data_IF_222864466550
#
_entry.id   IF_222864466550
#
_cell.length_a   1.000
_cell.length_b   1.000
_cell.length_c   1.000
_cell.angle_alpha   90.00
_cell.angle_beta   90.00
_cell.angle_gamma   90.00
#
_symmetry.space_group_name_H-M   'P 1'
#
loop_
_entity.id
_entity.type
_entity.pdbx_description
1 polymer ?
#
# COMPACT_ATOMS: atom_id res chain seq x y z
N UNK A 1 4.76 29.47 -3.66
CA UNK A 1 4.52 27.76 -2.51
C UNK A 1 3.61 27.05 -3.17
N UNK A 2 3.99 25.92 -3.67
CA UNK A 2 2.99 25.22 -4.39
C UNK A 2 2.00 24.65 -3.69
N UNK A 3 0.74 24.42 -3.83
CA UNK A 3 -0.20 23.99 -4.21
C UNK A 3 -0.12 22.04 -3.33
N UNK A 4 -0.94 22.63 -1.77
CA UNK A 4 -1.14 20.85 -1.21
C UNK A 4 -1.65 19.91 -2.22
N UNK A 5 -2.48 20.35 -3.16
CA UNK A 5 -3.29 19.10 -3.91
C UNK A 5 -2.17 18.96 -5.19
N UNK A 6 -1.45 20.47 -5.72
CA UNK A 6 -1.01 20.19 -6.51
C UNK A 6 0.66 18.72 -6.16
N UNK A 7 1.05 19.37 -5.29
CA UNK A 7 2.09 18.43 -4.75
C UNK A 7 1.75 17.01 -4.32
N UNK A 8 0.60 16.45 -4.13
CA UNK A 8 -0.17 15.13 -3.90
C UNK A 8 -0.43 14.80 -4.89
N UNK A 9 -0.74 14.97 -6.23
CA UNK A 9 -1.06 14.83 -7.48
C UNK A 9 0.56 14.28 -8.34
N UNK A 10 1.81 15.23 -7.38
CA UNK A 10 3.16 14.85 -8.45
C UNK A 10 3.64 13.33 -7.74
N UNK A 11 3.43 13.25 -6.30
CA UNK A 11 3.55 12.39 -5.58
C UNK A 11 2.69 11.12 -6.23
N UNK A 12 1.75 11.16 -6.17
CA UNK A 12 0.87 9.91 -7.08
C UNK A 12 1.10 9.71 -8.27
N UNK A 13 1.81 10.64 -9.19
CA UNK A 13 2.11 10.10 -10.19
C UNK A 13 3.57 10.02 -10.39
N UNK A 14 4.97 10.02 -9.52
CA UNK A 14 5.70 9.41 -8.81
C UNK A 14 5.86 8.10 -8.27
N UNK A 15 4.90 7.92 -8.09
CA UNK A 15 4.71 6.62 -6.72
C UNK A 15 4.30 5.41 -8.17
N UNK A 16 3.33 5.90 -9.18
CA UNK A 16 2.85 5.00 -10.09
C UNK A 16 4.20 5.03 -10.79
N UNK A 17 5.08 5.76 -11.11
CA UNK A 17 6.01 5.45 -12.38
C UNK A 17 6.75 4.86 -11.55
N UNK A 18 7.43 4.73 -10.48
CA UNK A 18 8.46 4.03 -9.67
C UNK A 18 7.87 2.02 -9.25
N UNK A 19 6.15 2.23 -9.04
CA UNK A 19 5.60 0.88 -9.04
C UNK A 19 5.64 0.77 -10.48
N UNK A 20 5.77 0.79 -11.39
CA UNK A 20 5.85 0.01 -13.00
C UNK A 20 7.24 -0.08 -12.97
N UNK A 21 8.23 0.27 -12.44
CA UNK A 21 9.69 -0.14 -12.90
C UNK A 21 10.02 -0.61 -11.47
N UNK A 22 8.99 -0.90 -10.76
CA UNK A 22 9.59 -2.14 -9.83
C UNK A 22 9.00 -3.58 -10.48
N UNK A 23 8.17 -3.33 -10.82
CA UNK A 23 7.20 -4.57 -11.58
C UNK A 23 8.19 -5.20 -12.40
N UNK A 24 8.73 -4.13 -13.24
CA UNK A 24 9.90 -4.73 -14.17
C UNK A 24 10.82 -5.22 -13.98
N UNK A 25 11.09 -5.03 -12.48
CA UNK A 25 12.28 -6.16 -11.76
C UNK A 25 13.54 -6.03 -12.16
N UNK A 26 13.91 -7.64 -12.40
CA UNK A 26 15.27 -8.06 -12.74
C UNK A 26 15.55 -7.23 -14.01
N UNK A 27 14.26 -7.55 -15.25
CA UNK A 27 14.59 -7.71 -16.61
C UNK A 27 14.87 -5.88 -17.35
N UNK A 28 14.61 -4.89 -16.13
CA UNK A 28 15.02 -3.64 -16.53
C UNK A 28 16.63 -3.27 -16.05
N UNK A 29 16.72 -3.89 -14.76
CA UNK A 29 17.95 -3.58 -14.17
C UNK A 29 18.60 -5.03 -13.76
N UNK A 30 19.45 -5.36 -14.31
CA UNK A 30 20.02 -6.96 -13.37
C UNK A 30 20.71 -6.81 -11.71
N UNK A 31 20.96 -5.43 -11.98
CA UNK A 31 21.85 -5.12 -10.56
C UNK A 31 20.54 -5.14 -9.60
N UNK A 32 20.57 -5.88 -8.43
CA UNK A 32 19.47 -6.29 -7.17
C UNK A 32 19.21 -4.94 -6.58
N UNK A 33 20.49 -4.27 -6.22
CA UNK A 33 20.02 -2.93 -5.64
C UNK A 33 19.47 -1.95 -6.30
N UNK A 34 18.83 -2.12 -7.34
CA UNK A 34 18.31 -1.30 -7.66
C UNK A 34 17.09 -0.99 -7.67
N UNK A 35 16.64 -2.18 -7.23
CA UNK A 35 14.96 -2.29 -6.70
C UNK A 35 15.23 -2.15 -5.55
N UNK A 36 16.14 -2.34 -4.81
CA UNK A 36 16.13 -2.33 -3.38
C UNK A 36 16.03 -0.73 -3.16
N UNK A 37 16.88 0.14 -3.61
CA UNK A 37 16.40 1.12 -3.96
C UNK A 37 15.59 2.25 -4.25
N UNK A 38 14.76 1.85 -5.79
CA UNK A 38 13.45 1.66 -5.98
C UNK A 38 12.22 1.57 -4.71
N UNK A 39 12.29 0.30 -4.00
CA UNK A 39 11.38 0.14 -3.28
C UNK A 39 11.58 0.90 -1.86
N UNK A 40 12.91 1.53 -1.21
CA UNK A 40 13.27 2.34 -0.76
C UNK A 40 12.49 3.81 -0.54
N UNK A 41 12.69 4.42 -1.97
CA UNK A 41 12.40 5.64 -2.63
C UNK A 41 10.81 5.29 -2.57
N UNK A 42 9.97 4.33 -2.99
CA UNK A 42 8.62 3.95 -2.86
C UNK A 42 8.24 4.12 -1.66
N UNK A 43 8.87 3.64 -0.88
CA UNK A 43 8.24 4.07 1.01
C UNK A 43 8.19 5.40 1.11
N UNK A 44 9.23 6.07 1.27
CA UNK A 44 9.05 7.30 1.47
C UNK A 44 7.84 8.02 0.34
N UNK A 45 8.17 8.04 -0.88
CA UNK A 45 6.61 9.13 -1.11
C UNK A 45 5.18 8.14 -0.50
N UNK A 46 4.90 6.95 -0.09
CA UNK A 46 3.80 6.25 0.26
C UNK A 46 4.06 7.37 1.72
N UNK A 47 4.85 7.23 2.61
CA UNK A 47 4.65 7.37 4.11
C UNK A 47 4.22 9.43 3.63
N UNK A 48 5.01 10.25 2.45
CA UNK A 48 4.75 11.71 2.44
C UNK A 48 3.05 11.90 1.96
N UNK A 49 2.59 10.87 1.22
CA UNK A 49 0.80 10.76 0.83
C UNK A 49 0.38 10.48 2.04
N UNK A 50 0.61 9.88 2.31
CA UNK A 50 -0.25 9.38 4.17
C UNK A 50 -0.63 10.39 4.80
N UNK A 51 0.80 11.32 4.84
CA UNK A 51 0.88 12.20 5.80
C UNK A 51 -0.02 13.61 5.51
N UNK A 52 -0.13 13.67 3.92
CA UNK A 52 -0.92 14.53 3.18
C UNK A 52 -1.96 14.42 3.35
N UNK A 53 -2.13 12.74 3.22
CA UNK A 53 -3.75 12.76 3.63
C UNK A 53 -4.68 12.49 4.69
N UNK A 54 -3.73 12.77 6.22
CA UNK A 54 -3.97 12.50 7.59
C UNK A 54 -5.25 13.37 7.55
N UNK A 55 -6.00 14.39 6.68
CA UNK A 55 -7.54 15.15 6.78
C UNK A 55 -8.38 13.72 6.02
N UNK A 56 -7.95 13.11 5.47
CA UNK A 56 -9.16 12.11 5.30
C UNK A 56 -9.54 10.98 6.32
N UNK A 57 -8.41 10.80 6.95
CA UNK A 57 -8.71 9.86 8.42
C UNK A 57 -9.04 10.91 9.37
N UNK A 58 -9.21 11.98 9.57
CA UNK A 58 -9.76 12.24 10.58
C UNK A 58 -11.32 12.53 9.73
N UNK A 59 -11.42 12.68 8.83
CA UNK A 59 -12.89 12.45 8.01
C UNK A 59 -13.28 11.47 7.94
N UNK A 60 -13.01 10.30 8.50
CA UNK A 60 -13.61 9.15 8.81
C UNK A 60 -14.39 8.80 10.03
N UNK A 61 -14.21 10.09 10.85
CA UNK A 61 -15.18 9.47 12.08
C UNK A 61 -16.18 10.32 11.84
N UNK A 62 -16.28 11.56 10.85
CA UNK A 62 -17.23 12.40 11.09
C UNK A 62 -17.96 11.95 9.83
N UNK A 63 -19.36 11.96 10.27
CA UNK A 63 -20.68 12.29 9.18
C UNK A 63 -21.11 10.98 9.08
N UNK A 64 -22.70 11.05 8.39
CA UNK A 64 -23.00 9.83 7.73
C UNK A 64 -22.33 9.57 7.01
N UNK A 65 -21.87 7.90 6.79
CA UNK A 65 -22.11 6.76 5.52
C UNK A 65 -22.61 6.43 4.47
N UNK A 66 -22.45 7.22 3.30
CA UNK A 66 -23.29 6.64 2.40
C UNK A 66 -22.32 5.01 1.99
N UNK A 67 -23.34 4.28 1.73
CA UNK A 67 -22.29 3.15 0.80
C UNK A 67 -21.27 3.32 -0.04
N UNK A 68 -21.65 3.85 -1.16
CA UNK A 68 -20.77 4.21 -1.83
C UNK A 68 -18.84 4.57 -1.51
N UNK A 69 -19.08 5.43 0.15
CA UNK A 69 -18.43 5.84 0.74
C UNK A 69 -17.60 4.76 1.95
N UNK A 70 -18.93 3.98 2.27
CA UNK A 70 -17.94 2.40 2.62
C UNK A 70 -16.81 1.85 1.80
N UNK A 71 -17.61 1.61 0.86
CA UNK A 71 -16.75 1.01 -0.42
C UNK A 71 -15.58 1.49 -0.87
N UNK A 72 -15.28 2.88 -0.89
CA UNK A 72 -14.49 3.64 -0.98
C UNK A 72 -13.16 3.96 0.03
N UNK A 73 -13.71 3.57 1.22
CA UNK A 73 -13.48 3.64 2.48
C UNK A 73 -12.05 2.34 3.08
N UNK A 74 -13.06 1.19 2.67
CA UNK A 74 -13.28 -0.23 2.68
C UNK A 74 -11.61 -0.52 1.41
N UNK A 75 -11.83 -0.09 0.59
CA UNK A 75 -11.03 -0.16 -1.11
C UNK A 75 -9.49 1.02 0.04
N UNK A 76 -9.59 2.00 0.19
CA UNK A 76 -8.59 2.40 0.56
C UNK A 76 -8.02 1.85 1.72
N UNK A 77 -8.41 1.73 2.93
CA UNK A 77 -7.65 1.07 3.43
C UNK A 77 -7.38 -0.30 2.94
N UNK A 78 -7.41 -0.96 2.80
CA UNK A 78 -7.03 -2.20 2.13
C UNK A 78 -5.95 -1.77 1.19
N UNK A 79 -5.85 -1.20 0.74
CA UNK A 79 -4.41 -0.35 -0.39
C UNK A 79 -3.69 0.25 0.91
N UNK A 80 -4.01 0.65 1.59
CA UNK A 80 -2.47 0.96 3.03
C UNK A 80 -2.38 0.17 3.11
N UNK A 81 -3.36 -0.98 4.23
CA UNK A 81 -2.73 -2.42 4.37
C UNK A 81 -1.72 -3.07 3.58
N UNK A 82 -2.55 -3.21 2.28
CA UNK A 82 -1.38 -3.88 0.89
C UNK A 82 0.42 -2.86 0.75
N UNK A 83 0.20 -1.92 1.04
CA UNK A 83 1.23 -0.92 0.89
C UNK A 83 2.00 -1.51 2.12
N UNK A 84 1.41 -1.34 3.02
CA UNK A 84 2.31 -1.65 4.62
C UNK A 84 2.95 -2.83 4.55
N UNK A 85 2.48 -4.30 4.05
CA UNK A 85 2.70 -5.27 4.27
C UNK A 85 3.85 -5.64 3.19
N UNK A 86 3.47 -4.83 2.16
CA UNK A 86 4.70 -5.05 0.58
C UNK A 86 5.86 -4.31 1.13
N UNK A 87 6.02 -2.90 1.93
CA UNK A 87 7.13 -2.22 2.37
C UNK A 87 7.91 -3.23 3.51
N UNK A 88 7.23 -3.63 4.18
CA UNK A 88 7.67 -4.61 5.05
C UNK A 88 8.32 -5.93 4.74
N UNK A 89 7.70 -6.28 4.04
CA UNK A 89 8.32 -7.16 3.15
C UNK A 89 9.59 -6.74 2.16
N UNK A 90 9.76 -5.92 1.73
CA UNK A 90 10.78 -5.24 0.93
C UNK A 90 11.70 -4.96 1.89
N UNK A 91 11.95 -4.65 2.96
CA UNK A 91 12.74 -4.39 3.85
C UNK A 91 13.18 -5.76 4.41
N UNK A 92 12.35 -6.44 4.18
CA UNK A 92 13.01 -8.16 5.20
C UNK A 92 13.51 -9.20 4.00
N UNK A 93 13.32 -9.02 2.94
CA UNK A 93 13.66 -9.40 1.67
C UNK A 93 15.08 -8.48 1.62
N UNK A 94 15.47 -7.56 1.61
CA UNK A 94 16.79 -6.34 1.37
C UNK A 94 17.90 -7.33 1.40
N UNK A 95 19.20 -7.71 0.23
CA UNK A 95 19.97 -8.23 0.71
C UNK A 95 21.04 -7.34 0.78
N UNK A 96 20.74 -5.84 1.28
CA UNK A 96 21.78 -4.96 0.64
C UNK A 96 21.40 -4.05 1.78
N UNK A 97 20.66 -3.45 1.68
CA UNK A 97 20.13 -1.96 2.11
C UNK A 97 19.75 -2.62 4.09
N UNK A 98 19.21 -3.92 4.45
CA UNK A 98 18.60 -4.30 5.76
C UNK A 98 19.71 -5.22 6.23
N UNK A 99 20.62 -5.69 5.82
CA UNK A 99 21.11 -7.08 5.97
C UNK A 99 21.30 -7.49 7.64
N UNK A 100 21.84 -6.45 8.24
CA UNK A 100 22.32 -6.16 9.43
C UNK A 100 21.33 -6.53 10.88
N UNK A 101 19.96 -6.13 10.04
CA UNK A 101 18.82 -5.89 11.28
C UNK A 101 18.44 -7.50 11.08
N UNK A 102 17.77 -8.26 10.45
CA UNK A 102 16.92 -9.42 9.83
C UNK A 102 17.56 -10.74 9.48
N UNK A 103 17.17 -11.82 10.37
CA UNK A 103 17.54 -13.34 10.28
C UNK A 103 16.78 -13.40 9.69
N UNK A 104 17.78 -14.50 8.12
CA UNK A 104 16.49 -14.64 6.93
C UNK A 104 15.77 -15.47 6.77
N UNK A 105 15.87 -16.67 7.89
CA UNK A 105 14.35 -17.65 8.02
C UNK A 105 13.30 -17.55 8.32
N UNK A 106 13.14 -16.36 9.27
CA UNK A 106 11.65 -15.95 9.55
C UNK A 106 11.48 -14.78 8.50
N UNK A 107 12.07 -14.06 7.75
CA UNK A 107 11.21 -13.45 6.60
C UNK A 107 10.69 -14.22 5.55
N UNK A 108 10.86 -15.44 4.73
CA UNK A 108 9.88 -15.99 4.14
C UNK A 108 8.45 -17.00 4.49
N UNK A 109 8.50 -16.77 6.25
CA UNK A 109 6.84 -17.03 6.72
C UNK A 109 6.08 -16.42 7.02
N UNK A 110 6.95 -15.01 7.60
CA UNK A 110 6.13 -13.65 7.38
C UNK A 110 5.87 -13.03 6.31
N UNK A 111 6.34 -13.25 5.29
CA UNK A 111 5.61 -13.24 3.82
C UNK A 111 4.40 -13.74 3.59
N UNK A 112 4.79 -14.83 3.29
CA UNK A 112 3.00 -15.95 3.04
C UNK A 112 2.03 -15.63 3.80
N UNK A 113 2.69 -15.29 5.27
CA UNK A 113 1.11 -15.27 5.76
C UNK A 113 0.52 -13.67 6.14
N UNK A 114 1.76 -12.58 5.63
CA UNK A 114 1.12 -11.85 5.15
C UNK A 114 0.60 -11.15 3.71
N UNK A 115 1.16 -12.14 3.09
CA UNK A 115 -0.04 -12.52 1.29
C UNK A 115 -1.31 -12.50 2.00
N UNK A 116 -1.19 -13.95 2.66
CA UNK A 116 -2.50 -14.65 3.01
C UNK A 116 -3.46 -14.10 3.81
N UNK A 117 -3.39 -12.66 4.49
CA UNK A 117 -3.78 -11.78 5.43
C UNK A 117 -4.43 -11.09 4.87
N UNK A 118 -3.78 -10.61 3.91
CA UNK A 118 -4.03 -9.94 2.72
C UNK A 118 -5.17 -10.47 1.55
N UNK A 119 -5.22 -11.49 1.51
CA UNK A 119 -6.12 -11.90 0.79
C UNK A 119 -7.19 -12.02 0.91
N UNK A 120 -7.13 -12.54 2.40
CA UNK A 120 -8.83 -12.63 3.21
C UNK A 120 -9.15 -11.63 3.66
N UNK A 121 -7.97 -10.42 3.96
CA UNK A 121 -8.47 -8.95 3.69
C UNK A 121 -9.54 -8.83 2.62
N UNK A 122 -9.12 -8.56 1.53
CA UNK A 122 -9.90 -8.56 0.42
C UNK A 122 -11.00 -8.69 0.04
N UNK A 123 -11.00 -10.79 0.46
CA UNK A 123 -12.02 -11.51 0.54
C UNK A 123 -12.92 -11.02 1.44
N UNK A 124 -12.51 -10.60 2.46
CA UNK A 124 -13.50 -10.25 3.49
C UNK A 124 -14.15 -8.83 3.15
N UNK A 125 -13.94 -7.88 2.84
CA UNK A 125 -14.10 -6.50 2.37
C UNK A 125 -14.81 -6.43 1.02
N UNK A 126 -14.62 -7.28 -0.07
CA UNK A 126 -15.92 -7.49 -1.04
C UNK A 126 -16.92 -8.35 -0.61
N UNK A 127 -16.63 -9.09 0.09
CA UNK A 127 -18.01 -10.02 0.91
C UNK A 127 -19.03 -8.68 1.39
N UNK A 128 -18.69 -8.40 2.95
CA UNK A 128 -19.08 -7.20 3.24
C UNK A 128 -19.71 -5.85 2.94
N UNK A 129 -18.37 -5.72 1.51
CA UNK A 129 -19.15 -4.39 0.71
C UNK A 129 -20.33 -5.33 -0.07
N UNK A 130 -20.72 -6.18 -0.70
CA UNK A 130 -21.20 -6.97 -1.45
C UNK A 130 -22.62 -6.99 -0.70
N UNK A 131 -22.61 -7.56 0.82
CA UNK A 131 -23.96 -7.77 1.83
C UNK A 131 -24.63 -6.51 1.75
N UNK A 132 -23.12 -5.12 1.94
CA UNK A 132 -24.22 -3.71 1.81
C UNK A 132 -24.96 -3.22 0.55
N UNK A 133 -24.54 -3.91 -0.49
CA UNK A 133 -25.18 -3.30 -1.49
C UNK A 133 -26.30 -4.22 -1.98
N UNK A 134 -26.10 -5.49 -1.10
CA UNK A 134 -27.64 -6.47 -1.24
C UNK A 134 -28.98 -5.76 -0.41
N UNK A 135 -28.83 -5.22 1.12
CA UNK A 135 -29.18 -4.75 1.76
C UNK A 135 -30.33 -3.30 1.30
N UNK A 136 -29.76 -2.87 0.05
CA UNK A 136 -31.00 -1.62 -0.39
C UNK A 136 -31.73 -2.13 -1.70
N UNK A 137 -32.11 -3.39 -1.68
CA UNK A 137 -32.47 -3.67 -3.01
C UNK A 137 -33.71 -4.91 -2.53
N UNK A 138 -33.67 -4.77 -1.30
CA UNK A 138 -34.89 -5.69 -0.17
C UNK A 138 -35.76 -4.42 0.45
#
# INVERSE_FOLDING_TARGET
>A
MMKQSTLRMMIDSAMTLISLMLIGGNYFFPWTGVHEILGVSLFVFWGTHVALNRRWYASLVKGPYRPFRIMQTIVNCGILVCAAFLTISGIMLSQHVFVFFLDMEKGYVIFFTDYSAIIVLFAACAHYGAKLTRRKNE
#
